data_IF_916069233955
#
_entry.id   IF_916069233955
#
_cell.length_a   1.000
_cell.length_b   1.000
_cell.length_c   1.000
_cell.angle_alpha   90.00
_cell.angle_beta   90.00
_cell.angle_gamma   90.00
#
_symmetry.space_group_name_H-M   'P 1'
#
loop_
_entity.id
_entity.type
_entity.pdbx_description
1 polymer ?
#
# COMPACT_ATOMS: atom_id res chain seq x y z
N UNK A 1 -8.68 -13.81 -9.52
CA UNK A 1 -7.30 -13.63 -10.42
C UNK A 1 -6.89 -13.32 -8.73
N UNK A 2 -5.71 -13.84 -8.15
CA UNK A 2 -5.16 -13.17 -7.19
C UNK A 2 -4.54 -12.12 -7.20
N UNK A 3 -4.66 -11.14 -6.48
CA UNK A 3 -4.15 -9.75 -6.15
C UNK A 3 -2.53 -9.65 -6.24
N UNK A 4 -1.89 -8.78 -6.76
CA UNK A 4 -0.84 -8.40 -7.17
C UNK A 4 -0.26 -7.63 -6.40
N UNK A 5 0.37 -7.78 -5.19
CA UNK A 5 0.91 -6.77 -4.09
C UNK A 5 1.99 -6.40 -4.13
N UNK A 6 2.20 -4.44 -3.82
CA UNK A 6 3.60 -4.22 -3.33
C UNK A 6 3.50 -4.21 -2.06
N UNK A 7 4.18 -4.03 -0.96
CA UNK A 7 4.18 -3.70 0.67
C UNK A 7 5.88 -2.47 0.47
N UNK A 8 5.36 -1.26 1.11
CA UNK A 8 6.14 -0.56 1.16
C UNK A 8 6.21 -0.67 2.42
N UNK A 9 7.12 -0.60 3.84
CA UNK A 9 7.81 -0.45 5.08
C UNK A 9 9.21 -0.65 5.29
N UNK A 10 9.90 -0.11 6.08
CA UNK A 10 10.87 0.31 6.16
C UNK A 10 11.67 -0.51 7.65
N UNK A 11 10.06 -1.47 7.92
CA UNK A 11 10.20 -2.41 9.30
C UNK A 11 10.53 -3.87 8.54
N UNK A 12 11.59 -4.57 8.26
CA UNK A 12 11.93 -5.69 7.78
C UNK A 12 10.78 -6.94 8.60
N UNK A 13 10.64 -6.89 9.89
CA UNK A 13 10.05 -7.56 10.72
C UNK A 13 8.34 -7.59 9.93
N UNK A 14 8.17 -6.80 9.45
CA UNK A 14 6.49 -6.57 9.40
C UNK A 14 6.83 -7.10 7.77
N UNK A 15 7.51 -6.55 6.89
CA UNK A 15 7.18 -6.48 5.63
C UNK A 15 7.44 -8.60 5.75
N UNK A 16 8.29 -9.50 6.32
CA UNK A 16 8.07 -10.99 6.53
C UNK A 16 6.48 -11.30 7.16
N UNK A 17 6.14 -10.53 8.07
CA UNK A 17 4.85 -11.10 8.39
C UNK A 17 4.14 -10.85 7.75
N UNK A 18 4.02 -9.85 7.44
CA UNK A 18 2.81 -9.15 6.59
C UNK A 18 2.51 -10.16 5.05
N UNK A 19 4.19 -10.56 4.66
CA UNK A 19 3.92 -11.59 3.25
C UNK A 19 3.71 -12.37 3.56
N UNK A 20 3.88 -13.17 4.97
CA UNK A 20 3.09 -14.53 4.77
C UNK A 20 2.50 -14.48 5.26
N UNK A 21 1.20 -13.65 5.95
CA UNK A 21 0.04 -13.15 5.96
C UNK A 21 -0.97 -13.69 4.30
N UNK A 22 -0.39 -12.60 4.12
CA UNK A 22 -1.36 -12.40 2.89
C UNK A 22 -1.31 -13.52 1.73
N UNK A 23 0.09 -13.94 1.76
CA UNK A 23 0.29 -14.93 0.72
C UNK A 23 -0.48 -15.90 0.95
N UNK A 24 -0.67 -16.70 2.73
CA UNK A 24 -1.47 -17.93 2.74
C UNK A 24 -3.37 -17.19 2.57
N UNK A 25 -3.50 -15.98 2.51
CA UNK A 25 -4.52 -15.31 2.40
C UNK A 25 -4.91 -15.34 0.80
N UNK A 26 -4.47 -15.71 0.02
CA UNK A 26 -4.17 -15.87 -1.68
C UNK A 26 -3.67 -14.32 -2.04
N UNK A 27 -3.28 -13.74 -1.16
CA UNK A 27 -2.89 -12.57 -2.69
C UNK A 27 -1.20 -12.74 -2.76
N UNK A 28 -0.63 -12.19 -4.04
CA UNK A 28 0.45 -12.76 -4.32
C UNK A 28 1.59 -11.41 -4.06
N UNK A 29 2.20 -11.61 -3.23
CA UNK A 29 3.01 -10.46 -2.83
C UNK A 29 4.33 -10.34 -3.62
N UNK A 30 4.43 -9.57 -4.79
CA UNK A 30 5.46 -9.15 -5.82
C UNK A 30 6.37 -8.67 -5.61
N UNK A 31 6.38 -8.14 -4.69
CA UNK A 31 8.10 -7.85 -3.92
C UNK A 31 7.49 -6.55 -2.57
N UNK A 32 8.76 -6.42 -2.24
CA UNK A 32 8.82 -5.25 -1.69
C UNK A 32 9.91 -4.42 -1.31
N UNK A 33 9.54 -3.05 -0.59
CA UNK A 33 10.30 -2.19 -0.66
C UNK A 33 10.45 -1.05 0.81
N UNK A 34 11.68 -0.52 1.39
CA UNK A 34 11.81 -0.41 2.23
C UNK A 34 12.35 1.74 2.22
N UNK A 35 11.78 1.91 0.91
CA UNK A 35 12.78 3.40 0.72
C UNK A 35 11.80 3.36 -0.61
N UNK A 36 11.56 5.17 -0.44
CA UNK A 36 10.80 5.74 -1.42
C UNK A 36 10.90 5.34 -3.23
N UNK A 37 12.79 5.35 -3.51
CA UNK A 37 13.44 5.27 -4.59
C UNK A 37 13.14 3.92 -5.11
N UNK A 38 13.46 2.76 -3.40
CA UNK A 38 13.12 1.14 -4.06
C UNK A 38 11.94 1.44 -4.30
N UNK A 39 10.80 1.73 -3.99
CA UNK A 39 9.43 1.61 -4.23
C UNK A 39 8.78 2.05 -5.62
N UNK A 40 9.24 3.53 -5.81
CA UNK A 40 9.05 3.70 -7.34
C UNK A 40 10.09 2.98 -7.95
N UNK A 41 10.77 2.26 -8.26
CA UNK A 41 11.43 1.15 -9.18
C UNK A 41 10.87 0.31 -8.71
N UNK A 42 10.49 -0.71 -8.40
CA UNK A 42 9.35 -1.71 -7.99
C UNK A 42 8.09 -1.28 -8.06
N UNK A 43 7.89 -0.64 -8.52
CA UNK A 43 6.18 0.07 -8.76
C UNK A 43 6.11 -0.58 -10.07
N UNK A 44 6.77 0.32 -11.03
CA UNK A 44 7.68 0.64 -12.31
C UNK A 44 7.67 -1.12 -13.09
N UNK A 45 8.50 -1.48 -12.20
CA UNK A 45 9.11 -2.51 -12.72
C UNK A 45 8.08 -3.82 -12.74
N UNK A 46 7.25 -3.79 -11.72
CA UNK A 46 6.57 -5.20 -11.51
C UNK A 46 5.14 -4.81 -11.99
N UNK A 47 4.66 -3.29 -11.81
CA UNK A 47 3.27 -3.21 -11.65
C UNK A 47 2.39 -4.14 -11.36
N UNK A 48 2.43 -3.19 -9.85
CA UNK A 48 1.14 -4.56 -8.92
C UNK A 48 -0.54 -3.86 -9.34
N UNK A 49 -1.05 -5.02 -8.77
CA UNK A 49 -2.54 -4.28 -8.92
C UNK A 49 -2.88 -3.09 -7.52
N UNK A 50 -2.26 -3.28 -6.46
CA UNK A 50 -1.98 -2.28 -5.41
C UNK A 50 -0.55 -2.57 -4.70
N UNK A 51 -0.64 -1.02 -4.39
CA UNK A 51 0.73 -0.79 -3.18
C UNK A 51 0.34 -0.56 -1.81
N UNK A 52 0.33 -1.62 -0.85
CA UNK A 52 0.18 -0.85 0.52
C UNK A 52 1.96 0.08 0.82
N UNK A 53 1.21 1.32 1.72
CA UNK A 53 2.50 2.26 1.88
C UNK A 53 1.86 2.81 3.13
N UNK A 54 3.30 2.48 3.69
CA UNK A 54 3.44 3.05 5.73
C UNK A 54 3.43 4.02 5.08
N UNK A 55 3.00 4.76 6.16
CA UNK A 55 2.86 6.17 6.56
C UNK A 55 4.11 6.82 6.56
N UNK A 56 5.01 5.90 7.46
CA UNK A 56 5.98 6.56 8.35
C UNK A 56 7.17 5.75 7.69
N UNK A 57 8.15 6.13 6.66
CA UNK A 57 9.01 5.29 5.77
C UNK A 57 10.39 6.22 6.41
N UNK A 58 10.76 5.57 7.27
CA UNK A 58 11.96 6.05 8.60
C UNK A 58 12.27 7.96 8.16
N UNK A 59 13.02 8.42 7.72
CA UNK A 59 12.97 9.92 7.56
C UNK A 59 11.70 10.31 6.13
N UNK A 60 11.34 9.23 5.27
CA UNK A 60 10.85 9.87 4.02
C UNK A 60 9.23 9.32 4.74
N UNK A 61 8.16 10.41 3.99
CA UNK A 61 6.47 10.41 4.21
C UNK A 61 6.14 9.30 3.66
N UNK A 62 5.67 8.51 3.69
CA UNK A 62 4.45 7.53 2.72
C UNK A 62 3.17 8.17 1.97
N UNK A 63 3.43 9.03 2.51
CA UNK A 63 1.99 10.12 1.87
C UNK A 63 2.88 10.74 0.89
N UNK A 64 4.04 11.51 1.08
CA UNK A 64 4.68 12.18 -0.15
C UNK A 64 4.94 10.32 -1.33
N UNK A 65 5.46 9.45 -0.76
CA UNK A 65 5.24 8.49 -2.13
C UNK A 65 4.18 7.82 -2.58
N UNK A 66 3.09 8.06 -2.04
CA UNK A 66 1.16 7.79 -2.43
C UNK A 66 1.41 8.76 -3.23
N UNK A 67 1.34 10.73 -3.03
CA UNK A 67 1.42 11.20 -4.34
C UNK A 67 2.22 10.95 -5.44
N UNK A 68 3.84 11.03 -5.49
CA UNK A 68 4.78 9.68 -6.50
C UNK A 68 3.63 8.66 -6.95
N UNK A 69 3.49 7.76 -6.08
CA UNK A 69 3.46 6.14 -6.97
C UNK A 69 1.89 6.95 -7.65
N UNK A 70 0.92 7.59 -7.62
CA UNK A 70 -0.51 8.01 -7.90
C UNK A 70 -0.30 9.44 -9.16
N UNK A 71 0.53 9.79 -9.66
CA UNK A 71 0.66 10.62 -10.45
C UNK A 71 0.96 9.73 -12.01
N UNK A 72 0.18 10.95 -13.09
CA UNK A 72 0.61 10.24 -14.05
C UNK A 72 -0.97 9.97 -14.67
N UNK A 73 -1.48 9.05 -15.79
CA UNK A 73 -3.08 8.95 -16.00
C UNK A 73 -3.55 7.69 -14.75
N UNK A 74 -5.05 8.08 -15.06
CA UNK A 74 -5.59 6.66 -14.18
C UNK A 74 -5.40 5.23 -13.87
N UNK A 75 -5.47 5.44 -15.46
CA UNK A 75 -5.07 4.09 -16.24
C UNK A 75 -4.18 3.23 -16.16
N UNK A 76 -3.14 4.31 -15.60
CA UNK A 76 -1.68 4.10 -15.77
C UNK A 76 -1.11 3.07 -13.89
N UNK A 77 -2.24 4.02 -12.99
CA UNK A 77 -1.24 3.60 -11.44
C UNK A 77 -2.30 2.79 -11.19
N UNK A 78 -1.60 1.97 -10.10
CA UNK A 78 -2.65 1.27 -9.24
C UNK A 78 -2.89 1.85 -8.20
N UNK A 79 -3.88 1.32 -7.42
CA UNK A 79 -4.24 1.93 -6.23
C UNK A 79 -3.03 2.28 -4.70
N UNK A 80 -3.34 2.91 -4.38
CA UNK A 80 -2.32 2.75 -3.21
C UNK A 80 -3.28 2.87 -1.97
N UNK A 81 -2.74 1.95 -1.06
CA UNK A 81 -3.52 1.40 0.28
C UNK A 81 -2.48 2.23 1.61
N UNK A 82 -2.88 3.35 2.17
CA UNK A 82 -1.91 3.52 3.62
C UNK A 82 -2.27 2.80 4.81
N UNK A 83 -0.92 2.30 4.85
CA UNK A 83 -1.07 1.64 6.32
C UNK A 83 0.05 2.27 7.49
N UNK A 84 -0.28 2.05 8.71
CA UNK A 84 0.08 2.74 9.82
C UNK A 84 -0.27 1.87 11.38
N UNK A 85 0.95 1.96 11.73
CA UNK A 85 0.59 1.04 13.28
C UNK A 85 -0.30 2.44 14.30
N UNK A 86 -0.27 3.74 13.67
CA UNK A 86 -1.48 3.99 14.66
C UNK A 86 -2.44 4.26 14.03
N UNK A 87 -3.89 4.64 14.82
CA UNK A 87 -5.40 4.77 14.73
C UNK A 87 -5.62 5.58 14.13
N UNK A 88 -6.26 5.18 12.53
CA UNK A 88 -7.27 6.01 12.08
C UNK A 88 -7.77 7.53 11.83
N UNK A 89 -8.10 7.43 13.07
CA UNK A 89 -8.73 8.63 13.35
C UNK A 89 -7.62 9.21 13.88
N UNK A 90 -6.39 9.44 14.40
CA UNK A 90 -5.41 10.46 14.68
C UNK A 90 -4.92 11.15 13.50
N UNK A 91 -5.02 10.28 11.98
CA UNK A 91 -4.61 10.83 10.80
C UNK A 91 -5.36 11.28 9.85
N UNK A 92 -6.82 11.09 10.41
CA UNK A 92 -8.07 11.27 9.09
C UNK A 92 -7.76 12.32 8.51
N UNK A 93 -7.31 13.71 8.79
CA UNK A 93 -7.29 14.75 7.89
C UNK A 93 -6.17 14.66 6.79
N UNK A 94 -5.21 13.93 7.66
CA UNK A 94 -4.05 13.51 6.50
C UNK A 94 -4.11 12.53 5.47
N UNK A 95 -4.90 11.74 5.85
CA UNK A 95 -5.73 10.26 4.75
C UNK A 95 -6.69 11.20 4.14
N UNK A 96 -7.55 11.92 4.31
CA UNK A 96 -8.63 12.43 3.07
C UNK A 96 -7.85 13.46 2.89
N UNK A 97 -6.48 13.50 2.86
CA UNK A 97 -5.86 14.76 1.30
C UNK A 97 -5.04 14.13 0.71
N UNK A 98 -4.87 12.43 1.36
CA UNK A 98 -3.91 12.12 0.13
C UNK A 98 -4.64 11.03 -1.05
N UNK A 99 -4.17 10.93 -2.09
CA UNK A 99 -4.61 10.44 -3.12
C UNK A 99 -4.81 8.79 -2.82
N UNK A 100 -4.69 8.30 -1.48
CA UNK A 100 -4.93 6.99 -1.32
C UNK A 100 -6.31 6.42 -1.59
N UNK A 101 -6.57 5.29 -2.16
CA UNK A 101 -8.27 4.45 -1.96
C UNK A 101 -8.72 4.17 -0.46
N UNK A 102 -7.75 4.02 0.65
CA UNK A 102 -7.94 3.48 1.87
C UNK A 102 -7.30 3.76 2.77
N UNK A 103 -6.92 2.85 4.03
CA UNK A 103 -6.21 3.08 5.16
C UNK A 103 -6.54 1.93 5.32
N UNK A 104 -5.41 0.99 6.08
CA UNK A 104 -5.50 -0.17 6.87
C UNK A 104 -4.70 0.61 7.92
N UNK A 105 -5.14 -0.20 9.15
CA UNK A 105 -4.36 -0.13 10.08
C UNK A 105 -3.61 -1.67 10.53
N UNK A 106 -1.94 -1.33 10.32
CA UNK A 106 -1.44 -3.07 10.55
C UNK A 106 -1.99 -4.08 11.41
N UNK A 107 -2.55 -3.99 12.10
CA UNK A 107 -3.63 -4.96 12.78
C UNK A 107 -3.91 -5.54 12.14
N UNK A 108 -4.83 -4.25 11.59
CA UNK A 108 -6.29 -5.22 10.76
C UNK A 108 -6.08 -5.27 9.28
N UNK A 109 -4.70 -5.74 8.80
CA UNK A 109 -4.53 -6.23 7.82
C UNK A 109 -4.68 -7.38 7.50
N UNK A 110 -5.42 -7.66 5.88
CA UNK A 110 -6.07 -8.71 5.79
C UNK A 110 -6.14 -8.72 4.32
N UNK A 111 -6.34 -9.84 3.47
CA UNK A 111 -6.52 -10.26 2.20
C UNK A 111 -8.11 -9.41 1.52
N UNK A 112 -8.46 -9.63 2.79
CA UNK A 112 -10.34 -9.53 2.74
C UNK A 112 -10.44 -8.27 2.22
N UNK A 113 -9.33 -7.42 3.64
CA UNK A 113 -9.42 -5.93 4.01
C UNK A 113 -8.99 -5.02 2.74
N UNK A 114 -8.22 -5.74 1.81
CA UNK A 114 -7.36 -4.97 0.67
C UNK A 114 -8.40 -5.18 -0.49
N UNK A 115 -8.89 -6.21 -0.19
CA UNK A 115 -10.02 -6.69 -1.65
C UNK A 115 -11.30 -5.78 -1.55
N UNK A 116 -11.35 -5.33 -0.41
CA UNK A 116 -12.99 -4.72 0.02
C UNK A 116 -12.49 -3.29 -0.14
N UNK A 117 -11.02 -2.65 -0.05
CA UNK A 117 -10.67 -1.40 -1.09
C UNK A 117 -10.69 -0.86 -2.26
N UNK A 118 -9.84 -2.24 -2.67
CA UNK A 118 -9.57 -2.18 -3.93
C UNK A 118 -11.18 -1.87 -4.71
N UNK A 119 -12.19 -3.09 -4.75
CA UNK A 119 -13.08 -3.59 -5.25
C UNK A 119 -14.19 -1.95 -5.18
N UNK A 120 -13.47 -1.03 -4.34
CA UNK A 120 -14.50 0.43 -3.97
C UNK A 120 -14.51 0.69 -5.16
N UNK A 121 -12.79 0.90 -5.54
CA UNK A 121 -12.15 2.21 -6.74
C UNK A 121 -12.70 1.08 -8.28
N UNK A 122 -13.21 -0.20 -8.35
CA UNK A 122 -13.06 -0.32 -9.53
C UNK A 122 -14.55 -0.11 -9.90
N UNK A 123 -15.61 -0.23 -9.00
CA UNK A 123 -16.53 0.25 -9.17
C UNK A 123 -17.17 1.31 -9.49
N UNK A 124 -16.32 2.74 -9.29
CA UNK A 124 -15.95 3.90 -9.74
C UNK A 124 -16.20 4.39 -11.21
#
# INVERSE_FOLDING_TARGET
MPIRLLIVDDNAHFLEAARRLLERQGVTVVGVASTTLDALRRAEELRPDVTLVDIELGHESGFDLARRLTEGTEAQRPPVILISAYPEQDLAELIDASPAVGFLAKSGLSGRAIFELVGRTDKG
#
